data_IF_248885518061
#
_entry.id   IF_248885518061
#
_cell.length_a   1.000
_cell.length_b   1.000
_cell.length_c   1.000
_cell.angle_alpha   90.00
_cell.angle_beta   90.00
_cell.angle_gamma   90.00
#
_symmetry.space_group_name_H-M   'P 1'
#
loop_
_entity.id
_entity.type
_entity.pdbx_description
1 polymer ?
#
# COMPACT_ATOMS: atom_id res chain seq x y z
N UNK A 1 -29.27 37.07 -2.55
CA UNK A 1 -30.14 36.45 -3.50
C UNK A 1 -29.28 35.33 -3.96
N UNK A 2 -29.63 34.00 -3.64
CA UNK A 2 -28.78 32.79 -3.63
C UNK A 2 -28.16 32.55 -5.19
N UNK A 3 -26.50 32.57 -5.36
CA UNK A 3 -26.29 32.13 -6.58
C UNK A 3 -25.61 30.82 -6.58
N UNK A 4 -26.36 30.04 -6.76
CA UNK A 4 -25.53 28.84 -7.18
C UNK A 4 -25.31 27.99 -8.34
N UNK A 5 -24.36 27.83 -8.67
CA UNK A 5 -23.76 27.57 -10.64
C UNK A 5 -24.16 25.44 -10.06
N UNK A 6 -25.14 25.05 -10.54
CA UNK A 6 -25.17 23.47 -10.53
C UNK A 6 -24.86 23.21 -11.83
N UNK A 7 -24.30 22.23 -11.91
CA UNK A 7 -23.49 21.36 -13.31
C UNK A 7 -23.75 19.90 -12.94
N UNK A 8 -24.81 19.34 -14.20
CA UNK A 8 -24.92 17.65 -13.56
C UNK A 8 -24.42 17.38 -14.91
N UNK A 9 -23.16 16.20 -14.20
CA UNK A 9 -22.97 14.74 -15.39
C UNK A 9 -23.13 13.76 -14.46
N UNK A 10 -23.56 13.10 -15.46
CA UNK A 10 -24.23 11.37 -15.41
C UNK A 10 -23.96 11.02 -13.77
N UNK A 11 -25.25 10.92 -13.50
CA UNK A 11 -25.43 10.25 -11.76
C UNK A 11 -24.25 11.21 -10.71
N UNK A 12 -23.85 12.13 -11.06
CA UNK A 12 -23.56 12.93 -9.70
C UNK A 12 -23.77 14.60 -9.48
N UNK A 13 -24.23 14.67 -8.60
CA UNK A 13 -24.47 16.24 -8.06
C UNK A 13 -23.12 17.10 -7.80
N UNK A 14 -22.67 17.65 -7.98
CA UNK A 14 -21.49 18.69 -7.48
C UNK A 14 -22.24 19.86 -7.59
N UNK A 15 -22.30 20.74 -6.35
CA UNK A 15 -22.75 21.82 -6.65
C UNK A 15 -21.56 22.61 -6.06
N UNK A 16 -21.09 23.56 -6.65
CA UNK A 16 -19.54 24.36 -5.94
C UNK A 16 -20.43 25.93 -5.19
N UNK A 17 -20.20 25.17 -4.10
CA UNK A 17 -21.01 26.41 -3.39
C UNK A 17 -19.58 28.15 -3.82
N UNK A 18 -20.23 29.21 -4.53
CA UNK A 18 -19.71 29.92 -4.80
C UNK A 18 -18.98 31.09 -3.24
N UNK A 19 -20.04 31.03 -2.14
CA UNK A 19 -19.68 31.69 -1.19
C UNK A 19 -18.54 30.92 -0.29
N UNK A 20 -17.78 29.85 -0.88
CA UNK A 20 -16.78 28.96 -0.04
C UNK A 20 -15.45 29.85 -0.57
N UNK A 21 -15.56 30.44 -1.32
CA UNK A 21 -14.61 30.97 -1.55
C UNK A 21 -14.92 32.63 -1.63
N UNK A 22 -13.34 32.87 -0.71
CA UNK A 22 -13.58 34.66 -0.30
C UNK A 22 -13.56 35.55 -1.17
N UNK A 23 -14.74 37.01 -0.41
CA UNK A 23 -15.21 37.81 -1.50
C UNK A 23 -14.11 38.32 -2.30
N UNK A 24 -12.93 38.45 -1.22
CA UNK A 24 -11.50 39.21 -2.10
C UNK A 24 -11.41 38.09 -2.98
N UNK A 25 -11.58 36.76 -3.54
CA UNK A 25 -10.76 35.93 -4.29
C UNK A 25 -11.56 35.79 -5.28
N UNK A 26 -12.79 35.70 -5.38
CA UNK A 26 -13.93 35.97 -5.68
C UNK A 26 -13.91 37.38 -6.75
N UNK A 27 -13.35 38.76 -6.57
CA UNK A 27 -13.31 40.21 -6.96
C UNK A 27 -11.94 39.92 -7.68
N UNK A 28 -11.11 39.27 -7.24
CA UNK A 28 -9.28 39.07 -7.59
C UNK A 28 -9.87 38.32 -9.12
N UNK A 29 -10.61 37.34 -9.31
CA UNK A 29 -11.00 36.84 -10.20
C UNK A 29 -11.64 37.22 -11.52
N UNK A 30 -12.55 38.10 -11.16
CA UNK A 30 -13.49 38.72 -12.07
C UNK A 30 -12.36 39.83 -12.55
N UNK A 31 -11.76 40.51 -11.86
CA UNK A 31 -10.56 41.98 -12.40
C UNK A 31 -9.54 41.23 -13.24
N UNK A 32 -9.37 39.62 -13.26
CA UNK A 32 -8.20 38.78 -13.67
C UNK A 32 -8.33 38.65 -14.94
N UNK A 33 -9.49 37.76 -14.72
CA UNK A 33 -9.96 36.59 -15.83
C UNK A 33 -10.30 37.70 -16.83
N UNK A 34 -10.99 39.17 -17.27
CA UNK A 34 -10.90 39.75 -18.22
C UNK A 34 -9.20 40.50 -18.51
N UNK A 35 -8.70 40.84 -18.26
CA UNK A 35 -7.35 41.52 -18.23
C UNK A 35 -6.51 40.60 -19.31
N UNK A 36 -6.61 39.05 -19.11
CA UNK A 36 -5.66 38.35 -20.13
C UNK A 36 -4.20 38.08 -19.57
N UNK A 37 -3.70 38.85 -18.38
CA UNK A 37 -2.36 39.04 -18.14
C UNK A 37 -1.77 37.80 -17.19
N UNK A 38 -0.71 37.59 -17.94
CA UNK A 38 0.21 36.00 -16.98
C UNK A 38 0.22 36.21 -15.77
N UNK A 39 0.08 35.93 -14.80
CA UNK A 39 -0.32 35.90 -13.17
C UNK A 39 0.46 34.83 -12.11
N UNK A 40 0.74 34.88 -11.31
CA UNK A 40 1.74 34.13 -10.32
C UNK A 40 0.64 33.60 -9.47
N UNK A 41 0.19 32.39 -9.75
CA UNK A 41 -0.68 31.33 -8.95
C UNK A 41 -0.76 31.15 -7.34
N UNK A 42 -1.62 31.59 -6.61
CA UNK A 42 -1.83 31.73 -5.11
C UNK A 42 -1.19 30.07 -4.71
N UNK A 43 -1.17 30.00 -3.79
CA UNK A 43 -0.76 28.47 -2.93
C UNK A 43 -2.37 27.59 -2.76
N UNK A 44 -3.23 28.43 -2.81
CA UNK A 44 -4.54 27.59 -2.57
C UNK A 44 -4.94 26.87 -4.07
N UNK A 45 -4.71 27.82 -4.76
CA UNK A 45 -5.17 27.45 -6.45
C UNK A 45 -4.04 26.05 -6.21
N UNK A 46 -2.67 26.28 -6.42
CA UNK A 46 -1.72 25.59 -6.44
C UNK A 46 -2.19 24.04 -5.59
N UNK A 47 -2.89 23.81 -4.88
CA UNK A 47 -3.16 22.91 -4.02
C UNK A 47 -4.05 22.26 -4.58
N UNK A 48 -5.09 22.42 -5.41
CA UNK A 48 -6.17 22.02 -6.41
C UNK A 48 -5.81 21.50 -7.32
N UNK A 49 -4.15 21.05 -7.63
CA UNK A 49 -3.35 20.49 -8.52
C UNK A 49 -3.28 19.05 -8.17
N UNK A 50 -3.82 18.82 -6.60
CA UNK A 50 -3.49 17.31 -6.29
C UNK A 50 -4.20 16.48 -6.49
N UNK A 51 -5.18 16.75 -6.77
CA UNK A 51 -6.15 15.32 -6.87
C UNK A 51 -6.47 14.40 -8.30
N UNK A 52 -6.28 15.07 -9.04
CA UNK A 52 -5.81 13.91 -10.36
C UNK A 52 -5.65 14.25 -12.06
N UNK A 53 -4.48 14.10 -12.21
CA UNK A 53 -4.54 15.05 -13.92
C UNK A 53 -5.33 14.87 -14.73
N UNK A 54 -6.72 13.95 -14.65
CA UNK A 54 -7.56 14.22 -15.49
C UNK A 54 -8.83 14.99 -15.00
N UNK A 55 -9.31 14.95 -13.73
CA UNK A 55 -9.92 15.80 -12.82
C UNK A 55 -9.46 17.46 -13.11
N UNK A 56 -7.77 17.69 -13.28
CA UNK A 56 -6.94 18.91 -13.11
C UNK A 56 -7.10 19.27 -14.62
N UNK A 57 -7.22 18.52 -15.51
CA UNK A 57 -6.99 19.05 -16.76
C UNK A 57 -8.86 19.32 -17.29
N UNK A 58 -9.88 18.47 -16.75
CA UNK A 58 -11.23 18.61 -17.23
C UNK A 58 -11.63 20.20 -16.54
N UNK A 59 -11.46 20.39 -15.15
CA UNK A 59 -11.52 21.58 -14.89
C UNK A 59 -10.73 23.14 -15.21
N UNK A 60 -9.73 22.56 -15.69
CA UNK A 60 -9.38 23.56 -16.68
C UNK A 60 -9.29 24.01 -17.85
N UNK A 61 -10.45 23.21 -18.26
CA UNK A 61 -11.07 23.58 -19.69
C UNK A 61 -12.29 24.76 -19.39
N UNK A 62 -12.96 24.31 -18.31
CA UNK A 62 -13.88 25.40 -18.13
C UNK A 62 -13.05 26.60 -17.11
N UNK A 63 -12.19 26.75 -16.47
CA UNK A 63 -11.53 27.86 -15.96
C UNK A 63 -9.97 28.32 -16.59
N UNK A 64 -9.87 27.86 -17.84
CA UNK A 64 -8.60 28.87 -18.48
C UNK A 64 -7.17 29.17 -17.74
N UNK A 65 -7.23 30.48 -17.76
CA UNK A 65 -5.89 31.25 -17.13
C UNK A 65 -5.69 31.17 -15.70
N UNK A 66 -6.88 30.52 -14.71
CA UNK A 66 -7.07 30.69 -13.44
C UNK A 66 -6.18 29.22 -12.84
N UNK A 67 -5.88 28.46 -13.91
CA UNK A 67 -4.97 27.91 -13.38
C UNK A 67 -4.17 26.93 -14.09
N UNK A 68 -2.67 26.86 -13.01
CA UNK A 68 -1.39 26.85 -13.69
C UNK A 68 -1.32 25.82 -15.11
N UNK A 69 -0.62 25.85 -16.16
CA UNK A 69 -0.47 25.15 -17.11
C UNK A 69 -0.07 23.84 -16.43
N UNK A 70 -0.38 22.30 -16.69
CA UNK A 70 -0.01 21.24 -16.47
C UNK A 70 1.46 21.19 -16.49
N UNK A 71 2.26 21.84 -17.78
CA UNK A 71 3.61 21.97 -17.51
C UNK A 71 4.71 22.37 -16.21
N UNK A 72 3.43 23.52 -16.10
CA UNK A 72 4.05 23.85 -14.54
C UNK A 72 4.29 23.74 -13.90
N UNK A 73 3.24 22.19 -13.07
CA UNK A 73 2.87 21.60 -12.27
C UNK A 73 3.78 20.08 -12.18
N UNK A 74 4.68 19.44 -12.95
CA UNK A 74 5.96 18.89 -13.15
C UNK A 74 6.66 18.88 -11.84
N UNK A 75 6.25 18.69 -10.78
CA UNK A 75 7.04 18.05 -9.43
C UNK A 75 6.84 16.98 -8.68
N UNK A 76 5.31 16.48 -8.94
CA UNK A 76 5.11 15.25 -7.80
C UNK A 76 4.19 14.19 -8.46
N UNK A 77 4.32 13.67 -9.92
CA UNK A 77 4.02 12.20 -10.38
C UNK A 77 4.48 11.58 -9.71
N UNK A 78 4.48 11.04 -8.65
CA UNK A 78 4.88 9.90 -8.38
C UNK A 78 4.24 8.18 -9.02
N UNK A 79 4.23 8.15 -10.07
CA UNK A 79 3.86 7.09 -10.73
C UNK A 79 5.41 6.64 -11.44
N UNK A 80 5.99 5.91 -10.84
CA UNK A 80 7.23 4.37 -11.33
C UNK A 80 5.96 3.71 -12.17
N UNK A 81 6.03 4.22 -13.28
CA UNK A 81 5.90 3.10 -14.52
C UNK A 81 7.05 2.92 -15.25
N UNK A 82 7.83 1.43 -15.38
CA UNK A 82 9.11 1.43 -16.45
C UNK A 82 9.26 1.81 -17.62
N UNK A 83 9.17 2.90 -17.75
CA UNK A 83 9.93 2.71 -19.67
C UNK A 83 11.41 3.81 -19.39
N UNK A 84 12.15 3.22 -20.04
CA UNK A 84 13.50 3.81 -19.69
C UNK A 84 13.57 5.08 -20.84
N UNK A 85 12.97 6.16 -20.04
CA UNK A 85 14.00 7.50 -20.69
C UNK A 85 15.17 7.70 -19.82
N UNK A 86 15.99 8.28 -20.60
CA UNK A 86 17.65 8.49 -20.01
C UNK A 86 17.22 10.02 -19.67
N UNK A 87 16.86 10.36 -18.48
CA UNK A 87 16.47 11.89 -18.06
C UNK A 87 17.84 11.85 -16.91
N UNK A 88 19.13 12.83 -17.37
CA UNK A 88 20.90 12.57 -17.12
C UNK A 88 20.41 13.02 -15.26
N UNK A 89 19.81 13.35 -14.89
CA UNK A 89 19.66 13.79 -13.21
C UNK A 89 18.44 13.08 -12.52
N UNK A 90 18.27 11.66 -12.59
CA UNK A 90 17.47 11.25 -11.19
C UNK A 90 17.76 10.45 -11.01
N UNK A 91 18.90 10.17 -10.22
CA UNK A 91 19.58 8.92 -9.73
C UNK A 91 18.74 8.69 -8.76
N UNK A 92 18.05 7.21 -9.27
CA UNK A 92 17.21 6.49 -7.82
C UNK A 92 17.76 6.44 -6.47
N UNK A 93 17.39 7.34 -5.61
CA UNK A 93 18.55 7.45 -4.25
C UNK A 93 17.69 6.89 -3.50
N UNK A 94 18.41 5.27 -3.58
CA UNK A 94 17.70 4.15 -2.53
C UNK A 94 18.21 4.47 -1.02
N UNK A 95 17.82 5.31 -0.09
CA UNK A 95 18.62 5.23 1.02
C UNK A 95 19.14 4.26 1.10
N UNK A 96 20.55 3.69 1.98
CA UNK A 96 21.01 2.83 2.58
C UNK A 96 20.27 2.88 3.90
N UNK A 97 20.45 1.51 4.33
CA UNK A 97 19.69 1.43 5.50
C UNK A 97 19.88 2.23 7.16
N UNK A 98 21.09 2.78 7.33
CA UNK A 98 21.93 3.94 8.37
C UNK A 98 21.18 5.09 8.07
N UNK A 99 20.80 5.37 6.58
CA UNK A 99 19.97 6.92 6.42
C UNK A 99 18.59 6.34 6.80
N UNK A 100 18.02 5.41 6.33
CA UNK A 100 16.62 5.15 7.37
C UNK A 100 16.63 5.57 8.51
N UNK A 101 17.31 4.58 8.81
CA UNK A 101 17.33 4.90 10.80
C UNK A 101 17.53 6.39 11.26
N UNK A 102 18.06 7.18 10.59
CA UNK A 102 18.32 8.23 10.60
C UNK A 102 17.35 9.38 9.98
N UNK A 103 16.35 9.10 9.14
CA UNK A 103 15.35 9.86 8.85
C UNK A 103 14.13 9.33 9.51
N UNK A 104 14.40 7.89 10.31
CA UNK A 104 12.82 7.50 11.46
C UNK A 104 13.32 8.60 12.52
N UNK A 105 14.18 8.44 12.41
CA UNK A 105 14.72 9.22 14.53
C UNK A 105 14.51 10.56 14.06
N UNK A 106 14.43 10.99 12.93
CA UNK A 106 14.61 12.70 12.90
C UNK A 106 12.57 12.82 12.59
N UNK A 107 11.94 12.43 11.83
CA UNK A 107 10.50 11.90 12.01
C UNK A 107 9.81 12.16 13.48
N UNK A 108 10.79 11.18 13.99
CA UNK A 108 10.14 11.08 15.95
C UNK A 108 10.45 11.89 16.63
N UNK A 109 11.35 13.04 16.16
CA UNK A 109 12.02 14.08 16.96
C UNK A 109 10.93 15.57 16.80
N UNK A 110 10.56 15.51 15.28
CA UNK A 110 9.55 16.41 14.78
C UNK A 110 8.04 15.81 15.26
N UNK A 111 7.94 14.80 15.33
CA UNK A 111 6.52 14.55 16.00
C UNK A 111 6.33 15.21 17.71
N UNK A 112 7.29 14.89 18.21
CA UNK A 112 7.68 15.21 19.59
C UNK A 112 7.91 16.93 19.79
N UNK A 113 8.19 17.41 18.65
CA UNK A 113 7.96 18.54 19.02
C UNK A 113 6.43 19.18 18.90
N UNK A 114 5.73 18.59 18.27
CA UNK A 114 4.53 19.23 18.73
C UNK A 114 3.94 18.60 19.54
N UNK A 115 4.63 17.92 20.28
CA UNK A 115 3.37 17.40 21.55
C UNK A 115 2.74 16.14 21.28
N UNK A 116 3.09 15.84 20.13
CA UNK A 116 2.24 14.26 19.52
C UNK A 116 3.17 13.34 19.89
N UNK A 117 2.23 12.43 20.90
CA UNK A 117 3.37 11.35 21.61
C UNK A 117 3.08 9.55 20.71
N UNK A 118 4.28 9.28 20.12
CA UNK A 118 4.52 8.00 19.49
C UNK A 118 4.52 7.00 20.14
N UNK A 119 3.82 5.96 20.27
CA UNK A 119 3.61 4.71 21.01
C UNK A 119 4.22 3.55 20.14
N UNK A 120 3.96 3.47 19.01
CA UNK A 120 4.60 2.46 18.30
C UNK A 120 4.53 2.88 17.13
N UNK A 121 5.40 1.77 15.93
CA UNK A 121 5.85 2.15 14.90
C UNK A 121 5.27 0.53 13.83
N UNK A 122 4.95 0.69 12.62
CA UNK A 122 5.14 -0.91 12.24
C UNK A 122 5.91 -0.32 10.89
N UNK A 123 6.48 -1.83 10.32
CA UNK A 123 7.34 -2.00 9.32
C UNK A 123 7.43 -3.20 8.80
N UNK A 124 8.03 -3.21 7.84
CA UNK A 124 8.07 -4.43 6.26
C UNK A 124 8.86 -5.54 6.54
N UNK A 125 9.82 -5.28 7.29
CA UNK A 125 10.90 -6.00 7.53
C UNK A 125 12.67 -5.48 7.69
N UNK A 126 12.26 -4.11 7.08
CA UNK A 126 13.62 -3.27 6.98
C UNK A 126 14.32 -3.41 8.33
N UNK A 127 15.37 -3.18 8.41
CA UNK A 127 16.57 -3.22 9.65
C UNK A 127 16.19 -2.12 10.49
N UNK A 128 15.44 -2.03 11.45
CA UNK A 128 15.25 -0.78 12.51
C UNK A 128 16.14 -1.10 13.95
N UNK A 129 16.67 -1.59 13.49
CA UNK A 129 17.81 -2.12 15.33
C UNK A 129 17.34 -2.34 16.27
N UNK A 130 16.15 -3.16 15.60
CA UNK A 130 15.22 -4.43 16.91
C UNK A 130 15.23 -5.46 16.77
N UNK A 131 15.38 -5.90 18.02
CA UNK A 131 15.79 -7.44 18.03
C UNK A 131 14.37 -8.07 18.21
N UNK A 132 13.97 -8.90 17.34
CA UNK A 132 12.81 -10.15 17.32
C UNK A 132 13.33 -10.96 17.96
N UNK A 133 13.99 -11.29 18.88
CA UNK A 133 14.02 -12.11 19.05
C UNK A 133 12.56 -13.07 19.70
N UNK A 134 12.54 -14.49 19.96
CA UNK A 134 11.25 -15.09 20.45
C UNK A 134 10.98 -14.97 21.81
N UNK A 135 12.56 -15.54 22.17
CA UNK A 135 12.72 -16.30 23.15
C UNK A 135 12.75 -14.29 24.37
N UNK A 136 13.59 -13.50 23.90
CA UNK A 136 13.82 -11.69 24.45
C UNK A 136 13.05 -11.08 23.24
N UNK A 137 11.81 -10.86 23.18
CA UNK A 137 11.25 -9.61 22.69
C UNK A 137 11.39 -8.62 22.72
N UNK A 138 12.51 -8.10 22.64
CA UNK A 138 13.41 -6.09 22.98
C UNK A 138 12.53 -5.53 21.73
N UNK A 139 11.29 -5.74 21.33
CA UNK A 139 11.04 -4.98 20.37
C UNK A 139 10.72 -3.75 20.53
N UNK A 140 11.42 -2.51 20.97
CA UNK A 140 11.37 -1.20 21.05
C UNK A 140 12.68 -0.38 20.71
N UNK A 141 12.64 0.85 20.84
CA UNK A 141 13.60 1.69 20.43
C UNK A 141 13.20 2.81 21.47
N UNK A 142 14.80 3.14 21.90
CA UNK A 142 14.37 4.01 22.67
C UNK A 142 14.83 5.74 22.17
N UNK A 143 13.61 6.23 22.63
CA UNK A 143 13.52 7.82 22.30
C UNK A 143 14.68 8.73 22.84
N UNK A 144 15.19 10.04 22.19
CA UNK A 144 15.71 10.96 22.98
C UNK A 144 15.39 11.29 24.70
N UNK A 145 13.63 11.12 24.67
CA UNK A 145 13.22 11.65 25.77
C UNK A 145 12.73 10.90 26.88
N UNK A 146 14.07 9.28 26.16
CA UNK A 146 14.18 8.31 27.01
C UNK A 146 12.64 6.98 27.19
N UNK A 147 11.59 7.69 26.21
CA UNK A 147 10.55 6.69 26.22
C UNK A 147 10.43 5.53 25.60
N UNK A 148 10.38 4.48 25.09
CA UNK A 148 9.80 3.52 24.60
C UNK A 148 8.74 3.66 23.43
N UNK A 149 9.11 3.27 22.54
CA UNK A 149 8.68 3.09 20.58
C UNK A 149 8.44 1.85 20.48
N UNK A 150 7.60 1.08 20.47
CA UNK A 150 7.29 -0.56 20.11
C UNK A 150 7.30 -0.29 18.74
N UNK A 151 7.98 -1.50 18.06
CA UNK A 151 8.22 -1.73 16.74
C UNK A 151 7.18 -3.30 16.41
N UNK A 152 6.46 -3.08 15.56
CA UNK A 152 5.87 -3.77 15.01
C UNK A 152 5.90 -4.89 13.79
N UNK A 153 5.62 -5.64 13.33
CA UNK A 153 5.49 -5.92 11.93
C UNK A 153 4.65 -6.10 11.35
N UNK A 154 4.41 -5.15 10.36
CA UNK A 154 2.95 -5.27 9.25
C UNK A 154 2.54 -6.27 8.91
N UNK A 155 1.37 -6.94 9.50
CA UNK A 155 0.52 -8.03 9.46
C UNK A 155 0.27 -8.84 7.93
N UNK A 156 -0.31 -7.99 7.27
CA UNK A 156 -0.32 -8.20 5.70
C UNK A 156 1.53 -8.58 4.55
N UNK A 157 2.41 -7.55 5.38
CA UNK A 157 3.76 -7.72 4.92
C UNK A 157 4.43 -9.35 5.06
N UNK A 158 4.14 -9.63 6.53
CA UNK A 158 4.65 -10.76 7.23
C UNK A 158 3.90 -12.47 6.33
N UNK A 159 2.50 -11.86 6.14
CA UNK A 159 1.86 -13.22 5.56
C UNK A 159 2.50 -13.26 4.17
N UNK A 160 2.21 -12.49 3.41
CA UNK A 160 3.01 -12.23 1.95
C UNK A 160 4.75 -12.90 2.30
N UNK A 161 5.11 -12.59 3.00
CA UNK A 161 6.70 -13.25 3.16
C UNK A 161 6.78 -14.60 3.49
N UNK A 162 5.92 -14.97 4.11
CA UNK A 162 6.02 -16.57 4.77
C UNK A 162 5.56 -17.43 3.37
N UNK A 163 4.56 -17.12 2.76
CA UNK A 163 3.93 -17.54 1.50
C UNK A 163 5.07 -17.49 0.78
N UNK A 164 5.61 -16.73 0.28
CA UNK A 164 6.57 -16.57 -0.86
C UNK A 164 7.86 -17.53 0.07
N UNK A 165 8.29 -17.36 1.03
CA UNK A 165 9.21 -18.14 1.48
C UNK A 165 8.73 -19.90 1.61
N UNK A 166 7.38 -20.03 2.04
CA UNK A 166 7.45 -21.39 1.58
C UNK A 166 7.11 -21.99 0.02
N UNK A 167 6.93 -21.33 -0.70
CA UNK A 167 6.92 -21.70 -2.04
C UNK A 167 8.14 -21.60 -2.81
N UNK A 168 9.28 -20.79 -2.37
CA UNK A 168 10.50 -20.62 -3.19
C UNK A 168 11.12 -21.80 -2.51
N UNK A 169 10.94 -22.17 -0.76
CA UNK A 169 11.57 -23.52 -0.43
C UNK A 169 11.40 -24.54 -0.88
N UNK A 170 10.06 -24.85 -1.26
CA UNK A 170 8.97 -25.69 -1.59
C UNK A 170 8.95 -26.70 0.09
N UNK A 171 9.98 -26.65 1.16
CA UNK A 171 10.00 -27.55 2.59
C UNK A 171 10.23 -26.66 3.38
N UNK A 172 9.61 -26.59 4.26
CA UNK A 172 10.68 -25.82 5.42
C UNK A 172 9.87 -26.68 6.70
N UNK A 173 10.76 -26.54 8.09
CA UNK A 173 10.85 -27.37 8.63
C UNK A 173 10.05 -26.69 9.97
N UNK A 174 9.83 -27.73 10.93
CA UNK A 174 8.99 -27.24 11.75
C UNK A 174 9.83 -26.94 13.33
N UNK A 175 9.65 -26.40 14.87
CA UNK A 175 10.71 -26.39 15.84
C UNK A 175 10.60 -28.31 16.29
N UNK A 176 9.73 -29.26 15.85
CA UNK A 176 9.82 -30.65 15.62
C UNK A 176 10.94 -31.20 14.34
N UNK A 177 11.07 -30.42 13.59
CA UNK A 177 11.92 -31.36 12.40
C UNK A 177 10.78 -31.85 11.40
N UNK A 178 9.80 -31.36 11.39
CA UNK A 178 8.75 -32.25 10.83
C UNK A 178 8.11 -31.27 9.58
N UNK A 179 8.20 -31.86 7.89
CA UNK A 179 7.94 -31.50 7.07
C UNK A 179 6.85 -30.71 6.42
N UNK A 180 6.60 -29.27 6.00
CA UNK A 180 5.73 -28.54 6.06
C UNK A 180 5.83 -28.30 4.47
N UNK A 181 5.22 -28.78 3.37
CA UNK A 181 5.54 -29.04 2.25
C UNK A 181 4.72 -28.71 1.09
N UNK A 182 4.80 -27.68 0.64
CA UNK A 182 4.30 -26.49 -0.87
C UNK A 182 3.24 -27.61 -1.52
N UNK A 183 4.13 -28.28 -1.55
CA UNK A 183 3.35 -29.87 -3.24
C UNK A 183 1.94 -29.93 -2.41
N UNK A 184 1.62 -30.02 -1.43
CA UNK A 184 0.11 -30.68 -0.77
C UNK A 184 -0.64 -29.43 -1.62
N UNK A 185 -0.33 -27.67 -1.26
CA UNK A 185 -1.17 -27.16 -1.76
C UNK A 185 -1.10 -27.58 -3.53
N UNK A 186 -0.26 -27.68 -4.37
CA UNK A 186 -0.59 -28.23 -5.45
C UNK A 186 -1.33 -29.23 -6.08
N UNK A 187 -1.27 -29.98 -4.88
CA UNK A 187 -2.38 -31.03 -4.88
C UNK A 187 -3.13 -31.54 -4.36
N UNK A 188 -3.84 -30.40 -3.55
CA UNK A 188 -5.52 -29.79 -3.26
C UNK A 188 -6.00 -29.07 -4.46
N UNK A 189 -4.93 -28.26 -5.08
CA UNK A 189 -5.73 -27.86 -6.68
C UNK A 189 -5.98 -28.60 -6.99
N UNK A 190 -5.35 -29.90 -7.58
CA UNK A 190 -5.42 -30.95 -8.59
C UNK A 190 -6.66 -31.79 -8.14
N UNK A 191 -6.51 -31.93 -6.92
CA UNK A 191 -7.89 -32.65 -6.70
C UNK A 191 -9.18 -31.43 -6.69
N UNK A 192 -9.32 -30.95 -6.28
CA UNK A 192 -10.64 -29.73 -6.44
C UNK A 192 -10.97 -29.76 -7.50
N UNK A 193 -10.12 -29.51 -8.75
CA UNK A 193 -10.12 -29.65 -10.33
C UNK A 193 -10.64 -30.90 -10.64
N UNK A 194 -9.82 -32.49 -10.62
CA UNK A 194 -10.04 -33.68 -11.02
C UNK A 194 -11.62 -33.66 -10.67
N UNK A 195 -11.89 -33.47 -9.30
CA UNK A 195 -13.43 -33.71 -8.65
C UNK A 195 -14.52 -33.26 -9.36
N UNK A 196 -14.27 -32.20 -9.55
CA UNK A 196 -14.82 -30.94 -9.80
C UNK A 196 -15.40 -30.37 -8.68
N UNK A 197 -15.20 -30.21 -7.26
CA UNK A 197 -15.76 -30.09 -6.13
C UNK A 197 -14.75 -29.41 -4.93
N UNK A 198 -15.32 -28.65 -4.60
CA UNK A 198 -14.49 -27.83 -3.39
C UNK A 198 -14.51 -28.66 -2.22
N UNK A 199 -13.41 -28.40 -1.30
CA UNK A 199 -13.26 -29.08 0.05
C UNK A 199 -13.45 -27.45 1.07
N UNK A 200 -14.07 -26.41 0.89
CA UNK A 200 -14.59 -25.43 1.54
C UNK A 200 -13.30 -24.41 1.32
N UNK A 201 -12.35 -24.63 0.31
CA UNK A 201 -11.52 -23.58 0.06
C UNK A 201 -11.72 -22.78 -0.97
N UNK A 202 -10.86 -21.82 -0.88
CA UNK A 202 -11.13 -20.46 -2.19
C UNK A 202 -9.84 -20.57 -2.94
N UNK A 203 -9.21 -21.93 -2.72
CA UNK A 203 -8.06 -22.12 -3.57
C UNK A 203 -8.11 -22.18 -5.52
N UNK A 204 -6.91 -21.40 -6.29
CA UNK A 204 -7.64 -21.32 -7.81
C UNK A 204 -5.41 -21.03 -7.74
N UNK A 205 -5.98 -21.50 -9.50
CA UNK A 205 -4.55 -21.46 -10.15
C UNK A 205 -3.86 -20.57 -9.34
N UNK A 206 -4.20 -19.26 -9.38
CA UNK A 206 -3.58 -17.83 -9.19
C UNK A 206 -2.91 -18.17 -7.44
N UNK A 207 -3.31 -18.75 -6.54
CA UNK A 207 -2.67 -19.48 -5.52
C UNK A 207 -0.98 -20.33 -5.77
N UNK A 208 -1.22 -21.44 -6.58
CA UNK A 208 -0.56 -21.75 -7.03
C UNK A 208 0.81 -21.21 -8.18
N UNK A 209 0.08 -20.39 -8.92
CA UNK A 209 1.25 -19.90 -9.94
C UNK A 209 1.22 -18.06 -9.51
N UNK A 210 1.39 -17.74 -8.20
CA UNK A 210 1.30 -16.46 -7.75
C UNK A 210 2.15 -14.98 -8.32
N UNK A 211 3.68 -15.96 -9.14
CA UNK A 211 4.75 -15.49 -9.43
C UNK A 211 4.80 -13.98 -9.76
N UNK A 212 3.75 -13.40 -10.63
CA UNK A 212 3.14 -12.05 -11.00
C UNK A 212 2.28 -11.73 -10.33
N UNK A 213 2.19 -12.03 -8.87
CA UNK A 213 1.08 -11.57 -8.00
C UNK A 213 1.51 -11.96 -6.49
N UNK A 214 2.86 -11.84 -6.24
CA UNK A 214 3.43 -12.07 -5.08
C UNK A 214 3.54 -10.80 -4.60
N UNK A 215 2.82 -9.82 -4.23
CA UNK A 215 2.44 -9.09 -3.76
C UNK A 215 1.16 -8.60 -3.31
N UNK A 216 0.05 -9.84 -3.60
CA UNK A 216 -0.91 -9.91 -3.34
C UNK A 216 -1.53 -10.60 -2.10
N UNK A 217 -1.65 -9.78 -0.81
CA UNK A 217 -1.87 -10.21 0.13
C UNK A 217 -2.94 -11.07 0.18
N UNK A 218 -4.48 -10.98 -0.77
CA UNK A 218 -5.40 -11.95 -0.42
C UNK A 218 -5.24 -13.52 -1.17
N UNK A 219 -4.14 -13.70 -2.36
CA UNK A 219 -3.75 -15.07 -2.33
C UNK A 219 -3.19 -15.44 -0.77
N UNK A 220 -2.13 -14.70 -0.66
CA UNK A 220 -1.37 -15.34 0.67
C UNK A 220 -2.18 -15.76 2.01
N UNK A 221 -3.50 -14.76 2.17
CA UNK A 221 -4.48 -15.12 3.55
C UNK A 221 -5.08 -16.05 3.38
N UNK A 222 -5.62 -16.24 1.49
CA UNK A 222 -6.40 -17.13 0.82
C UNK A 222 -5.61 -18.92 1.07
N UNK A 223 -4.30 -18.91 0.82
CA UNK A 223 -3.41 -20.06 1.17
C UNK A 223 -3.54 -20.29 2.38
N UNK A 224 -2.77 -19.05 3.17
CA UNK A 224 -2.66 -19.64 5.06
C UNK A 224 -3.87 -19.39 5.60
N UNK A 225 -4.88 -20.16 5.40
CA UNK A 225 -6.74 -19.93 6.06
C UNK A 225 -6.71 -21.28 6.57
N UNK A 226 -7.48 -21.59 7.66
CA UNK A 226 -7.98 -22.54 8.27
C UNK A 226 -9.45 -23.20 7.60
N UNK A 227 -9.80 -23.48 6.51
CA UNK A 227 -10.27 -23.66 5.60
C UNK A 227 -9.23 -24.63 4.68
N UNK A 228 -8.06 -24.37 4.36
CA UNK A 228 -6.73 -25.27 3.61
C UNK A 228 -6.37 -26.21 4.64
N UNK A 229 -6.06 -25.60 5.82
CA UNK A 229 -5.80 -26.23 6.58
C UNK A 229 -6.67 -28.12 6.92
N UNK A 230 -7.78 -27.79 7.29
CA UNK A 230 -9.39 -28.54 7.43
C UNK A 230 -9.08 -29.76 6.30
N UNK A 231 -9.07 -28.87 4.87
CA UNK A 231 -8.76 -29.49 3.76
C UNK A 231 -8.42 -30.78 3.58
N UNK A 232 -6.79 -30.09 3.48
CA UNK A 232 -5.80 -31.08 3.92
C UNK A 232 -5.58 -32.07 4.93
N UNK A 233 -6.19 -32.09 6.38
CA UNK A 233 -6.58 -32.83 7.02
C UNK A 233 -7.80 -33.77 6.83
N UNK A 234 -8.24 -33.31 6.32
CA UNK A 234 -9.71 -34.48 5.72
C UNK A 234 -8.49 -35.13 5.00
N UNK A 235 -7.79 -34.67 3.49
CA UNK A 235 -7.38 -35.69 2.26
C UNK A 235 -6.65 -36.61 3.14
N UNK A 236 -5.70 -36.11 4.57
CA UNK A 236 -5.19 -36.75 5.31
C UNK A 236 -5.39 -38.24 5.92
N UNK A 237 -6.81 -38.24 5.70
CA UNK A 237 -7.61 -39.57 6.42
C UNK A 237 -8.24 -40.27 5.58
N UNK A 238 -8.45 -39.48 4.26
CA UNK A 238 -9.33 -39.95 2.99
C UNK A 238 -8.43 -40.81 1.36
N UNK A 239 -7.26 -39.56 1.58
CA UNK A 239 -6.40 -39.52 0.19
C UNK A 239 -4.90 -40.54 0.33
N UNK A 240 -4.48 -41.01 -0.30
CA UNK A 240 -3.30 -41.74 -0.31
C UNK A 240 -2.37 -40.84 -0.38
N UNK A 241 -2.62 -40.12 -1.17
CA UNK A 241 -1.70 -39.20 -2.24
C UNK A 241 -0.74 -38.04 -0.72
N UNK A 242 -1.86 -38.33 0.16
CA UNK A 242 -1.67 -36.88 1.86
C UNK A 242 -1.05 -37.38 2.85
N UNK A 243 -0.97 -39.10 2.91
CA UNK A 243 -1.04 -39.71 4.03
C UNK A 243 0.45 -39.23 5.37
N UNK A 244 1.06 -38.60 4.14
CA UNK A 244 2.59 -38.06 5.03
C UNK A 244 2.96 -36.26 4.40
N UNK A 245 1.47 -35.87 4.31
CA UNK A 245 1.13 -34.25 4.40
C UNK A 245 1.74 -34.15 6.23
N UNK A 246 2.79 -33.35 6.35
CA UNK A 246 3.06 -32.35 7.75
C UNK A 246 1.87 -32.08 8.55
N UNK A 247 2.59 -31.90 10.14
CA UNK A 247 1.09 -31.38 10.69
C UNK A 247 0.59 -29.93 10.04
N UNK A 248 -0.41 -30.17 9.85
CA UNK A 248 -1.46 -28.87 9.21
C UNK A 248 -2.48 -28.35 10.17
N UNK A 249 -2.01 -28.58 11.42
CA UNK A 249 -2.51 -28.28 12.78
C UNK A 249 -2.10 -27.61 13.18
#
# INVERSE_FOLDING_TARGET
MHVSVSFRISNFHITIDLEALGSDVLEWLVKNGLAGKKQSFSSELKQFSYFSSKAYTFVRTFFNNLFPSPRTLLIDDMCTRQHVEMDSQKKKCMLNGKARGNVLMKAIDLLNETGVKLFSITFDGASLGVHFDIDHPETYIVDDRKEKVYAFYDPPHMLKLIRNAWNNKRVILNSKSEEINWKYIEQLYEIEQEERLRLGTKLTIRHVHFHSEVMNVRLAVQTLSNSVADALSYLTKSNDRFLIAGPTS
#
